data_IF_703191839973
#
_entry.id   IF_703191839973
#
_cell.length_a   1.000
_cell.length_b   1.000
_cell.length_c   1.000
_cell.angle_alpha   90.00
_cell.angle_beta   90.00
_cell.angle_gamma   90.00
#
_symmetry.space_group_name_H-M   'P 1'
#
loop_
_entity.id
_entity.type
_entity.pdbx_description
1 polymer ?
#
# COMPACT_ATOMS: atom_id res chain seq x y z
N UNK A 1 -26.28 18.23 2.38
CA UNK A 1 -25.14 18.11 2.02
C UNK A 1 -25.07 18.04 0.45
N UNK A 2 -24.87 19.40 -0.28
CA UNK A 2 -25.03 18.90 -1.87
C UNK A 2 -23.98 17.70 -2.19
N UNK A 3 -24.09 17.09 -3.19
CA UNK A 3 -22.96 16.12 -3.64
C UNK A 3 -21.85 16.75 -4.46
N UNK A 4 -20.73 16.73 -4.39
CA UNK A 4 -19.87 17.56 -5.02
C UNK A 4 -19.56 16.98 -6.02
N UNK A 5 -20.30 16.68 -6.93
CA UNK A 5 -19.89 16.18 -8.46
C UNK A 5 -20.24 14.64 -8.98
N UNK A 6 -20.22 14.16 -10.04
CA UNK A 6 -19.58 12.69 -10.19
C UNK A 6 -18.87 12.73 -9.70
N UNK A 7 -19.01 10.87 -9.22
CA UNK A 7 -17.60 10.29 -8.95
C UNK A 7 -16.85 10.20 -10.24
N UNK A 8 -15.40 10.19 -10.17
CA UNK A 8 -14.08 10.87 -10.74
C UNK A 8 -14.04 8.81 -11.47
N UNK A 9 -14.12 7.93 -10.38
CA UNK A 9 -13.59 6.82 -10.66
C UNK A 9 -15.01 5.07 -10.95
N UNK A 10 -15.64 5.73 -10.95
CA UNK A 10 -17.15 4.96 -11.48
C UNK A 10 -17.08 4.40 -13.04
N UNK A 11 -17.26 3.09 -13.11
CA UNK A 11 -17.14 3.13 -14.65
C UNK A 11 -18.21 3.84 -15.89
N UNK A 12 -17.50 3.87 -16.74
CA UNK A 12 -17.97 4.46 -17.91
C UNK A 12 -19.22 4.53 -18.39
N UNK A 13 -20.22 5.46 -18.18
CA UNK A 13 -21.63 5.23 -18.38
C UNK A 13 -22.06 4.64 -16.84
N UNK A 14 -21.81 4.31 -15.92
CA UNK A 14 -22.04 4.62 -14.37
C UNK A 14 -22.25 5.30 -13.38
N UNK A 15 -21.51 6.48 -13.70
CA UNK A 15 -21.21 7.67 -12.59
C UNK A 15 -22.41 7.68 -11.82
N UNK A 16 -21.86 7.78 -10.28
CA UNK A 16 -22.53 7.73 -9.49
C UNK A 16 -22.31 9.40 -8.62
N UNK A 17 -23.15 9.67 -8.00
CA UNK A 17 -23.15 10.95 -7.17
C UNK A 17 -21.87 10.74 -6.15
N UNK A 18 -21.21 11.42 -5.88
CA UNK A 18 -19.95 11.78 -4.55
C UNK A 18 -20.73 11.59 -3.80
N UNK A 19 -20.60 10.85 -2.90
CA UNK A 19 -20.23 10.73 -1.25
C UNK A 19 -19.42 11.64 -0.24
N UNK A 20 -18.28 11.43 -0.78
CA UNK A 20 -17.22 12.02 -0.44
C UNK A 20 -15.99 12.62 -1.03
N UNK A 21 -15.53 13.03 -0.55
CA UNK A 21 -14.02 13.96 -1.45
C UNK A 21 -12.79 13.94 -0.84
N UNK A 22 -11.81 13.38 -1.63
CA UNK A 22 -10.24 13.08 -1.04
C UNK A 22 -9.62 14.16 -0.49
N UNK A 23 -9.39 14.24 0.49
CA UNK A 23 -9.05 15.81 1.27
C UNK A 23 -7.52 16.12 0.97
N UNK A 24 -7.00 14.93 0.01
CA UNK A 24 -5.42 15.16 -0.43
C UNK A 24 -5.60 16.12 -1.92
N UNK A 25 -6.62 15.98 -3.13
CA UNK A 25 -6.37 16.30 -4.07
C UNK A 25 -8.05 16.50 -4.30
N UNK A 26 -8.76 16.67 -3.24
CA UNK A 26 -10.15 17.08 -3.98
C UNK A 26 -10.93 16.71 -4.80
N UNK A 27 -10.45 15.50 -5.09
CA UNK A 27 -11.70 14.72 -6.30
C UNK A 27 -12.25 14.14 -5.79
N UNK A 28 -13.82 14.24 -6.51
CA UNK A 28 -15.07 13.46 -5.47
C UNK A 28 -15.34 12.16 -5.81
N UNK A 29 -15.65 11.18 -5.14
CA UNK A 29 -15.70 9.76 -5.11
C UNK A 29 -16.82 8.71 -4.58
N UNK A 30 -17.66 8.58 -4.80
CA UNK A 30 -18.66 7.49 -4.35
C UNK A 30 -19.16 6.38 -3.26
N UNK A 31 -17.71 5.68 -3.40
CA UNK A 31 -17.57 4.57 -2.56
C UNK A 31 -15.99 3.72 -2.15
N UNK A 32 -15.90 3.11 -1.24
CA UNK A 32 -14.56 2.89 -1.06
C UNK A 32 -13.86 1.92 -2.41
N UNK A 33 -14.60 1.44 -2.58
CA UNK A 33 -14.24 0.93 -4.20
C UNK A 33 -13.31 1.73 -5.56
N UNK A 34 -14.74 2.63 -5.18
CA UNK A 34 -13.62 4.18 -5.90
C UNK A 34 -12.68 4.64 -5.38
N UNK A 35 -12.69 5.39 -3.79
CA UNK A 35 -11.23 5.54 -3.26
C UNK A 35 -10.08 4.49 -3.81
N UNK A 36 -9.93 2.93 -3.93
CA UNK A 36 -9.39 1.96 -4.12
C UNK A 36 -8.60 2.55 -5.40
N UNK A 37 -9.61 2.54 -6.12
CA UNK A 37 -9.56 2.97 -7.67
C UNK A 37 -8.31 4.20 -8.14
N UNK A 38 -8.65 5.23 -6.93
CA UNK A 38 -8.18 6.53 -7.07
C UNK A 38 -6.29 6.43 -6.94
N UNK A 39 -5.82 5.50 -6.93
CA UNK A 39 -4.52 5.26 -7.67
C UNK A 39 -3.82 6.23 -6.05
N UNK A 40 -2.69 7.11 -5.90
CA UNK A 40 -1.62 7.19 -5.10
C UNK A 40 -2.47 8.13 -4.15
N UNK A 41 -3.22 8.73 -4.10
CA UNK A 41 -3.85 9.08 -2.93
C UNK A 41 -4.30 7.77 -1.69
N UNK A 42 -4.38 7.04 -2.54
CA UNK A 42 -5.41 5.53 -1.51
C UNK A 42 -4.24 4.84 -0.95
N UNK A 43 -3.16 4.99 -1.72
CA UNK A 43 -1.98 3.95 -1.76
C UNK A 43 -1.18 4.67 -0.75
N UNK A 44 -1.03 6.15 -0.81
CA UNK A 44 -0.42 6.88 0.25
C UNK A 44 -1.18 6.79 2.00
N UNK A 45 -2.61 6.75 2.02
CA UNK A 45 -3.73 6.75 3.18
C UNK A 45 -3.09 5.18 3.78
N UNK A 46 -2.88 4.40 2.51
CA UNK A 46 -2.79 2.89 3.50
C UNK A 46 -0.80 2.62 3.87
N UNK A 47 -0.75 3.52 2.92
CA UNK A 47 0.53 3.14 3.81
C UNK A 47 1.05 4.21 4.98
N UNK A 48 0.70 5.17 4.87
CA UNK A 48 0.47 6.12 6.49
C UNK A 48 -0.04 5.33 7.19
N UNK A 49 -1.35 4.64 6.97
CA UNK A 49 -1.79 3.66 8.20
C UNK A 49 -0.96 3.04 9.05
N UNK A 50 -0.35 1.83 7.88
CA UNK A 50 0.41 0.70 8.26
C UNK A 50 1.41 1.24 9.35
N UNK A 51 2.25 2.48 8.44
CA UNK A 51 3.85 3.20 9.21
C UNK A 51 3.47 3.24 10.36
N UNK A 52 2.10 3.67 10.43
CA UNK A 52 1.07 4.37 11.51
C UNK A 52 1.46 3.03 12.77
N UNK A 53 1.23 1.93 12.27
CA UNK A 53 0.79 1.11 13.15
C UNK A 53 2.06 0.09 13.67
N UNK A 54 2.81 0.69 12.72
CA UNK A 54 4.50 -0.06 12.93
C UNK A 54 5.06 1.16 14.13
N UNK A 55 5.06 2.16 13.88
CA UNK A 55 6.09 3.36 15.11
C UNK A 55 5.43 2.93 15.98
N UNK A 56 6.51 2.72 16.56
CA UNK A 56 7.02 2.19 18.02
C UNK A 56 7.00 1.22 18.68
N UNK A 57 6.45 0.08 17.36
CA UNK A 57 7.03 -0.91 17.75
C UNK A 57 8.00 -2.01 17.27
N UNK A 58 9.17 -2.19 18.43
CA UNK A 58 10.47 -3.11 18.11
C UNK A 58 9.96 -4.39 18.60
N UNK A 59 10.94 -5.46 17.82
CA UNK A 59 11.00 -6.83 17.85
C UNK A 59 11.87 -6.77 18.68
N UNK A 60 11.28 -8.28 19.74
CA UNK A 60 12.40 -8.60 20.55
C UNK A 60 14.07 -8.87 20.06
N UNK A 61 15.09 -8.31 20.98
CA UNK A 61 16.49 -8.71 20.42
C UNK A 61 16.60 -10.21 20.04
N UNK A 62 15.53 -11.12 20.65
CA UNK A 62 15.62 -12.71 19.83
C UNK A 62 14.89 -12.58 18.29
N UNK A 63 13.86 -11.85 18.47
CA UNK A 63 13.01 -11.89 16.93
C UNK A 63 14.12 -11.55 16.18
N UNK A 64 14.98 -10.14 16.38
CA UNK A 64 15.81 -9.38 15.79
C UNK A 64 16.59 -10.35 14.98
N UNK A 65 17.45 -10.79 16.20
CA UNK A 65 18.50 -12.10 16.24
C UNK A 65 18.04 -13.05 14.89
N UNK A 66 17.32 -13.91 15.01
CA UNK A 66 16.52 -15.11 14.30
C UNK A 66 16.35 -13.98 13.22
N UNK A 67 15.85 -13.50 12.51
CA UNK A 67 15.68 -12.36 10.84
C UNK A 67 16.90 -12.37 10.56
N UNK A 68 18.06 -11.54 11.38
CA UNK A 68 19.45 -11.72 10.72
C UNK A 68 20.17 -12.65 10.57
N UNK A 69 19.82 -13.36 11.19
CA UNK A 69 20.25 -15.35 10.91
C UNK A 69 19.67 -15.52 9.51
N UNK A 70 18.96 -15.54 8.98
CA UNK A 70 17.87 -15.87 8.09
C UNK A 70 18.30 -14.98 6.73
N UNK A 71 18.66 -13.59 6.83
CA UNK A 71 19.35 -12.88 6.00
C UNK A 71 20.69 -13.26 5.53
N UNK A 72 21.40 -13.66 6.38
CA UNK A 72 23.36 -14.23 6.18
C UNK A 72 22.67 -15.32 5.09
N UNK A 73 22.30 -16.09 5.96
CA UNK A 73 22.13 -17.42 5.50
C UNK A 73 21.55 -17.16 3.83
N UNK A 74 20.61 -16.45 3.53
CA UNK A 74 20.05 -16.11 2.16
C UNK A 74 21.32 -15.72 1.16
N UNK A 75 22.21 -15.01 1.53
CA UNK A 75 23.09 -14.16 0.93
C UNK A 75 24.26 -15.73 0.79
N UNK A 76 24.34 -16.73 1.59
CA UNK A 76 25.40 -17.73 1.49
C UNK A 76 24.99 -18.44 0.49
N UNK A 77 23.74 -18.85 -0.03
CA UNK A 77 23.09 -19.96 -1.21
C UNK A 77 23.04 -18.92 -1.99
N UNK A 78 22.76 -17.99 -2.25
CA UNK A 78 22.62 -16.55 -3.59
C UNK A 78 24.39 -16.89 -4.05
N UNK A 79 25.06 -16.51 -3.47
CA UNK A 79 26.79 -16.75 -3.64
C UNK A 79 27.79 -17.95 -3.99
N UNK A 80 26.90 -19.01 -4.35
CA UNK A 80 27.55 -20.36 -4.64
C UNK A 80 27.17 -20.66 -6.42
N UNK A 81 28.68 -20.01 -7.10
CA UNK A 81 28.50 -20.28 -8.32
C UNK A 81 28.94 -21.72 -9.34
N UNK A 82 27.87 -22.29 -9.02
CA UNK A 82 27.81 -24.03 -9.47
C UNK A 82 26.64 -24.00 -10.81
N UNK A 83 27.53 -23.18 -11.98
CA UNK A 83 26.52 -23.15 -13.49
C UNK A 83 27.50 -22.47 -14.22
N UNK A 84 28.59 -22.36 -14.57
CA UNK A 84 29.59 -21.57 -15.13
C UNK A 84 30.01 -22.56 -16.75
N UNK A 85 29.43 -23.77 -16.75
CA UNK A 85 29.76 -25.11 -17.75
C UNK A 85 29.07 -25.91 -17.99
N UNK A 86 28.44 -24.91 -18.98
CA UNK A 86 28.10 -25.88 -20.93
C UNK A 86 28.64 -24.51 -21.65
#
# INVERSE_FOLDING_TARGET
>A
MEPAGPCGFCPAGEAQPARYTCPRCNVPYCSLRCYRAHGTCAEDFYRDQVLGELRGRSASPSRLAGALRRLRQQRETEDDPEDAGL
#
